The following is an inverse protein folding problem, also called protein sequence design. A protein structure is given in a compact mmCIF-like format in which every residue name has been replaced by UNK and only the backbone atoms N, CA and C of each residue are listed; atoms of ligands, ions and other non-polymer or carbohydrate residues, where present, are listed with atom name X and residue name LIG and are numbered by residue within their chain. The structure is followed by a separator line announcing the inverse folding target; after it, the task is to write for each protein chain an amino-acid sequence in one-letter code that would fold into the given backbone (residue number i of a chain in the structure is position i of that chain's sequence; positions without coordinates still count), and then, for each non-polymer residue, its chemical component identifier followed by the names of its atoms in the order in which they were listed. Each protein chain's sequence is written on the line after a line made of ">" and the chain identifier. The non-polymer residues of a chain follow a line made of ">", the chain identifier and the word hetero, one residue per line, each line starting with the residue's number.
data_IF_324662203392
#
_entry.id   IF_324662203392
#
_cell.length_a   1.000
_cell.length_b   1.000
_cell.length_c   1.000
_cell.angle_alpha   90.00
_cell.angle_beta   90.00
_cell.angle_gamma   90.00
#
_symmetry.space_group_name_H-M   'P 1'
#
loop_
_entity.id
_entity.type
_entity.pdbx_description
1 polymer ?
#
# COMPACT_ATOMS: atom_id res chain seq x y z
N UNK A 1 -2.41 11.70 -13.34
CA UNK A 1 -3.00 13.27 -14.60
C UNK A 1 -2.70 14.87 -13.84
N UNK A 2 -2.93 14.85 -13.12
CA UNK A 2 -2.19 16.47 -12.34
C UNK A 2 -0.76 16.76 -12.33
N UNK A 3 0.08 15.64 -12.59
CA UNK A 3 1.51 15.64 -12.58
C UNK A 3 1.64 15.89 -14.14
N UNK A 4 1.02 15.10 -15.13
CA UNK A 4 1.41 15.36 -16.38
C UNK A 4 0.84 16.48 -17.13
N UNK A 5 0.25 17.01 -16.15
CA UNK A 5 -0.47 18.73 -16.52
C UNK A 5 0.81 19.79 -16.31
N UNK A 6 0.92 19.73 -14.80
CA UNK A 6 2.09 20.28 -14.50
C UNK A 6 3.40 20.58 -15.33
N UNK A 7 3.88 19.01 -15.16
CA UNK A 7 5.02 19.09 -16.16
C UNK A 7 5.03 19.31 -17.89
N UNK A 8 4.19 18.74 -18.24
CA UNK A 8 3.73 19.37 -19.66
C UNK A 8 4.13 20.90 -19.76
N UNK A 9 2.75 22.08 -19.11
CA UNK A 9 2.86 23.33 -18.51
C UNK A 9 4.67 23.92 -18.68
N UNK A 10 5.38 23.48 -17.90
CA UNK A 10 6.82 23.42 -17.52
C UNK A 10 7.54 23.44 -18.85
N UNK A 11 7.05 22.61 -19.84
CA UNK A 11 7.40 23.12 -21.09
C UNK A 11 7.44 24.22 -22.08
N UNK A 12 6.57 24.39 -21.94
CA UNK A 12 5.64 25.84 -22.33
C UNK A 12 6.15 27.17 -21.66
N UNK A 13 6.66 27.01 -20.46
CA UNK A 13 6.48 28.00 -19.29
C UNK A 13 8.34 27.98 -19.34
N UNK A 14 9.19 27.19 -19.19
CA UNK A 14 10.69 27.24 -18.72
C UNK A 14 11.31 26.57 -20.17
N UNK A 15 10.73 26.36 -20.91
CA UNK A 15 11.30 25.60 -22.44
C UNK A 15 11.98 24.03 -21.95
N UNK A 16 11.62 23.32 -20.79
CA UNK A 16 12.29 22.29 -20.81
C UNK A 16 10.76 21.34 -19.78
N UNK A 17 10.80 20.26 -20.15
CA UNK A 17 9.89 19.31 -18.78
C UNK A 17 11.03 19.23 -17.60
N UNK A 18 10.05 19.57 -16.30
CA UNK A 18 10.31 19.73 -14.99
C UNK A 18 10.02 18.96 -14.58
N UNK A 19 10.53 17.60 -13.50
CA UNK A 19 9.63 16.69 -13.29
C UNK A 19 9.73 16.83 -11.88
N UNK A 20 10.45 16.91 -11.44
CA UNK A 20 10.28 18.02 -9.65
C UNK A 20 9.46 18.66 -9.36
N UNK A 21 8.17 18.64 -8.54
CA UNK A 21 7.38 19.25 -8.48
C UNK A 21 8.22 20.60 -7.71
N UNK A 22 9.24 20.57 -6.99
CA UNK A 22 9.54 21.31 -5.98
C UNK A 22 10.92 22.18 -6.81
N UNK A 23 11.56 21.92 -7.81
CA UNK A 23 12.03 22.71 -8.54
C UNK A 23 11.02 23.29 -9.51
N UNK A 24 9.86 23.15 -9.71
CA UNK A 24 8.92 23.38 -10.69
C UNK A 24 8.43 24.71 -9.54
N UNK A 25 8.23 24.61 -8.27
CA UNK A 25 7.34 26.07 -7.64
C UNK A 25 8.40 26.95 -7.61
N UNK A 26 10.15 26.60 -7.29
CA UNK A 26 11.01 27.14 -7.61
C UNK A 26 11.18 28.04 -8.19
N UNK A 27 11.01 27.95 -9.20
CA UNK A 27 10.93 29.09 -10.50
C UNK A 27 9.75 29.83 -10.75
N UNK A 28 8.69 29.90 -9.92
CA UNK A 28 7.56 31.14 -9.97
C UNK A 28 7.89 32.32 -9.75
N UNK A 29 9.69 32.85 -9.64
CA UNK A 29 10.25 34.26 -9.55
C UNK A 29 9.14 34.99 -8.25
N UNK A 30 8.19 34.56 -7.50
CA UNK A 30 7.73 35.56 -6.47
C UNK A 30 8.57 34.76 -5.22
N UNK A 31 9.22 35.32 -4.53
CA UNK A 31 9.18 34.84 -2.93
C UNK A 31 7.97 34.47 -2.06
N UNK A 32 7.03 34.76 -2.25
CA UNK A 32 6.13 34.71 -1.53
C UNK A 32 5.11 33.71 -2.28
N UNK A 33 5.13 33.64 -3.34
CA UNK A 33 3.82 32.92 -4.14
C UNK A 33 4.75 30.98 -3.42
N UNK A 34 6.42 31.86 -3.76
CA UNK A 34 7.12 30.41 -3.60
C UNK A 34 6.89 29.16 -2.30
N UNK A 35 6.83 30.22 -1.04
CA UNK A 35 6.71 30.06 0.01
C UNK A 35 5.26 29.38 0.68
N UNK A 36 4.50 30.27 -0.22
CA UNK A 36 2.91 29.33 0.22
C UNK A 36 2.89 28.26 -1.15
N UNK A 37 3.45 28.06 -1.77
CA UNK A 37 3.67 26.56 -2.53
C UNK A 37 4.23 25.32 -1.97
N UNK A 38 5.58 25.71 -1.55
CA UNK A 38 5.88 24.94 -0.40
C UNK A 38 5.88 24.35 0.21
N UNK A 39 4.64 25.76 1.83
CA UNK A 39 4.23 24.81 2.66
C UNK A 39 2.88 24.28 1.98
N UNK A 40 2.13 24.18 0.96
CA UNK A 40 1.06 23.30 0.34
C UNK A 40 1.69 22.37 0.29
N UNK A 41 2.87 22.01 -0.82
CA UNK A 41 3.63 21.09 -0.93
C UNK A 41 3.50 20.07 0.29
N UNK A 42 4.24 20.75 1.12
CA UNK A 42 4.52 19.92 2.22
C UNK A 42 3.28 19.58 3.06
N UNK A 43 2.24 20.23 3.19
CA UNK A 43 1.03 19.63 3.99
C UNK A 43 0.42 18.78 3.24
N UNK A 44 0.34 18.87 1.73
CA UNK A 44 -0.17 17.87 1.00
C UNK A 44 0.25 16.52 1.24
N UNK A 45 1.48 16.52 0.99
CA UNK A 45 2.03 15.29 1.09
C UNK A 45 2.33 14.32 2.64
N UNK A 46 2.05 15.45 3.62
CA UNK A 46 1.91 14.92 4.78
C UNK A 46 0.77 14.21 4.84
N UNK A 47 -0.04 14.85 4.60
CA UNK A 47 -1.74 14.74 4.64
C UNK A 47 -2.25 13.24 3.62
N UNK A 48 -1.72 13.27 2.43
CA UNK A 48 -1.99 12.22 1.84
C UNK A 48 -1.31 10.76 2.18
N UNK A 49 -0.13 10.85 2.74
CA UNK A 49 0.55 10.03 3.58
C UNK A 49 -0.30 9.39 4.61
N UNK A 50 -0.52 10.04 5.43
CA UNK A 50 -1.68 10.03 6.83
C UNK A 50 -2.53 8.95 6.09
N UNK A 51 -3.43 9.79 5.25
CA UNK A 51 -4.61 9.20 5.13
C UNK A 51 -4.34 7.75 4.16
N UNK A 52 -3.52 7.78 2.96
CA UNK A 52 -3.30 6.56 1.86
C UNK A 52 -1.98 5.77 2.90
N UNK A 53 -1.38 5.94 3.76
CA UNK A 53 -0.18 4.82 4.03
C UNK A 53 0.03 4.71 5.47
N UNK A 54 -0.65 5.63 6.29
CA UNK A 54 -0.88 5.30 7.95
C UNK A 54 -1.77 4.65 8.84
N UNK A 55 -2.56 4.96 8.23
CA UNK A 55 -4.56 4.69 8.57
C UNK A 55 -4.49 3.00 8.10
N UNK A 56 -4.13 2.70 7.31
CA UNK A 56 -4.35 1.17 6.87
C UNK A 56 -3.44 0.20 7.73
N UNK A 57 -2.11 0.27 8.13
CA UNK A 57 -1.06 -0.79 9.08
C UNK A 57 -1.55 0.00 10.60
N UNK A 58 -2.03 0.85 11.05
CA UNK A 58 -2.40 1.19 12.22
C UNK A 58 -3.59 0.42 12.58
N UNK A 59 -4.59 -0.05 11.80
CA UNK A 59 -5.63 -0.25 11.59
C UNK A 59 -5.46 -2.20 11.77
N UNK A 60 -4.75 -2.58 10.95
CA UNK A 60 -3.99 -3.90 10.77
C UNK A 60 -3.56 -3.84 12.24
N UNK A 61 -2.69 -3.98 12.50
CA UNK A 61 -1.63 -4.29 13.96
C UNK A 61 -3.03 -4.01 15.43
N UNK A 62 -4.04 -3.17 15.42
CA UNK A 62 -5.10 -2.65 16.15
C UNK A 62 -6.35 -4.01 16.21
N UNK A 63 -6.47 -4.52 14.88
CA UNK A 63 -7.01 -5.79 14.70
C UNK A 63 -6.39 -6.97 15.22
N UNK A 64 -5.22 -7.01 15.12
CA UNK A 64 -4.27 -8.23 15.23
C UNK A 64 -4.18 -8.57 16.98
N UNK A 65 -5.06 -7.58 17.80
CA UNK A 65 -4.88 -8.07 19.40
C UNK A 65 -6.05 -6.87 20.00
N UNK A 66 -7.48 -6.56 19.54
CA UNK A 66 -8.06 -5.13 19.36
C UNK A 66 -8.33 -4.59 21.29
N UNK A 67 -8.19 -6.05 22.42
CA UNK A 67 -7.99 -6.15 23.53
C UNK A 67 -6.91 -5.06 24.01
N UNK A 68 -5.69 -5.19 23.13
CA UNK A 68 -4.43 -4.90 23.89
C UNK A 68 -3.78 -3.93 23.07
N UNK A 69 -3.97 -3.70 22.30
CA UNK A 69 -3.53 -3.06 21.19
C UNK A 69 -4.46 -1.77 20.54
N UNK A 70 -4.56 -0.74 21.00
CA UNK A 70 -5.56 0.73 20.64
C UNK A 70 -4.74 0.99 19.02
N UNK A 71 -5.82 1.70 18.74
CA UNK A 71 -4.92 2.54 17.09
C UNK A 71 -4.04 3.67 17.20
N UNK A 72 -3.75 4.36 18.49
CA UNK A 72 -2.70 4.49 18.83
C UNK A 72 -1.56 3.93 18.78
N UNK A 73 -1.64 2.81 19.69
CA UNK A 73 -0.35 2.40 19.92
C UNK A 73 -0.20 1.43 18.37
N UNK A 74 -0.90 0.75 17.58
CA UNK A 74 -0.63 0.55 16.23
C UNK A 74 -0.24 1.16 15.09
N UNK A 75 -0.49 2.07 15.43
CA UNK A 75 0.04 3.49 14.71
C UNK A 75 1.27 3.89 14.93
N UNK A 76 1.88 4.23 16.25
CA UNK A 76 3.18 3.66 16.66
C UNK A 76 3.83 2.39 16.01
N UNK A 77 3.79 1.42 16.60
CA UNK A 77 4.26 0.40 16.16
C UNK A 77 4.12 0.33 14.50
N UNK A 78 3.41 0.70 13.40
CA UNK A 78 3.45 1.46 12.46
C UNK A 78 4.63 2.22 11.73
N UNK A 79 4.77 3.34 12.80
CA UNK A 79 5.58 4.10 12.76
C UNK A 79 7.22 3.86 12.86
N UNK A 80 7.11 2.73 13.89
CA UNK A 80 9.04 2.75 14.14
C UNK A 80 9.16 1.50 13.38
N UNK A 81 8.05 0.51 12.90
CA UNK A 81 8.79 -0.51 11.70
C UNK A 81 8.92 0.42 10.83
N UNK A 82 8.32 0.89 10.07
CA UNK A 82 8.66 2.24 8.73
C UNK A 82 9.87 2.36 8.93
N UNK A 83 10.35 3.24 9.59
CA UNK A 83 11.68 3.63 9.82
C UNK A 83 12.75 2.50 9.66
N UNK A 84 12.36 1.68 10.84
CA UNK A 84 13.17 0.53 10.82
C UNK A 84 13.68 -0.65 9.11
N UNK A 85 12.10 -0.59 8.51
CA UNK A 85 12.77 -1.11 7.08
C UNK A 85 13.52 -0.14 6.56
N UNK A 86 13.70 1.05 6.61
CA UNK A 86 14.58 2.10 5.54
C UNK A 86 14.47 2.00 4.86
N UNK A 87 13.12 2.41 4.23
CA UNK A 87 12.58 2.14 2.64
C UNK A 87 13.15 2.94 1.59
N UNK A 88 14.18 3.87 1.99
CA UNK A 88 14.94 4.96 1.36
C UNK A 88 16.25 4.10 0.72
N UNK A 89 17.09 2.84 1.46
CA UNK A 89 17.62 2.22 0.87
C UNK A 89 17.04 1.09 -0.61
N UNK A 90 16.06 1.50 -0.57
CA UNK A 90 15.29 0.29 -1.92
C UNK A 90 15.72 1.48 -3.28
N UNK A 91 15.87 2.67 -3.40
CA UNK A 91 16.22 3.57 -4.42
C UNK A 91 17.89 3.24 -4.52
N UNK A 92 17.99 3.00 -3.95
CA UNK A 92 19.75 2.99 -4.16
C UNK A 92 20.11 1.89 -5.20
N UNK A 93 19.02 0.89 -5.65
CA UNK A 93 19.18 0.31 -6.89
C UNK A 93 18.19 -0.06 -7.55
N UNK A 94 17.72 0.26 -9.14
CA UNK A 94 17.07 -0.07 -9.48
C UNK A 94 16.30 -1.44 -9.37
N UNK A 95 17.31 -2.78 -9.66
CA UNK A 95 17.15 -3.94 -9.47
C UNK A 95 16.13 -4.43 -7.95
N UNK A 96 16.81 -3.59 -7.05
CA UNK A 96 16.30 -4.02 -5.63
C UNK A 96 14.22 -3.31 -5.75
N UNK A 97 14.18 -1.88 -6.50
CA UNK A 97 12.98 -1.57 -6.50
C UNK A 97 12.10 -2.89 -7.41
N UNK A 98 12.59 -3.29 -8.37
CA UNK A 98 11.44 -4.34 -9.40
C UNK A 98 11.59 -5.51 -8.43
N UNK A 99 12.50 -6.03 -8.22
CA UNK A 99 12.48 -7.45 -7.42
C UNK A 99 11.00 -6.61 -5.95
N UNK A 100 11.29 -5.90 -5.31
CA UNK A 100 10.24 -5.96 -4.02
C UNK A 100 8.97 -5.76 -4.57
N UNK A 101 8.70 -5.17 -6.21
CA UNK A 101 7.42 -4.84 -6.45
C UNK A 101 7.13 -5.93 -7.15
N UNK A 102 7.77 -6.85 -7.54
CA UNK A 102 7.53 -8.09 -8.07
C UNK A 102 7.05 -9.28 -6.78
N UNK A 103 8.07 -9.10 -6.17
CA UNK A 103 7.06 -10.28 -4.73
C UNK A 103 5.91 -9.58 -4.18
N UNK A 104 5.65 -8.39 -3.96
CA UNK A 104 4.71 -7.63 -3.34
C UNK A 104 3.19 -7.81 -4.41
N UNK A 105 3.56 -7.79 -5.66
CA UNK A 105 2.22 -8.32 -6.94
C UNK A 105 2.34 -9.62 -6.64
N UNK A 106 3.29 -10.41 -6.57
CA UNK A 106 2.82 -12.01 -6.76
C UNK A 106 1.85 -12.61 -5.02
N UNK A 107 1.90 -11.88 -4.31
CA UNK A 107 1.22 -12.23 -2.74
C UNK A 107 -0.02 -11.18 -3.00
N UNK A 108 -0.13 -9.76 -3.95
CA UNK A 108 -1.32 -9.11 -3.66
C UNK A 108 -2.33 -10.02 -4.59
N UNK A 109 -1.98 -9.92 -5.92
CA UNK A 109 -2.81 -10.28 -6.95
C UNK A 109 -3.65 -11.87 -6.57
N UNK A 110 -3.08 -13.24 -6.00
CA UNK A 110 -3.45 -14.06 -5.83
C UNK A 110 -4.91 -13.73 -4.51
N UNK A 111 -3.96 -12.85 -3.52
CA UNK A 111 -5.07 -12.47 -2.37
C UNK A 111 -6.40 -11.85 -2.47
N UNK A 112 -5.79 -10.60 -3.34
CA UNK A 112 -7.14 -10.37 -3.88
C UNK A 112 -8.13 -10.87 -4.62
N UNK A 113 -7.88 -11.89 -5.44
CA UNK A 113 -7.96 -13.03 -6.33
C UNK A 113 -8.82 -13.69 -5.58
N UNK A 114 -8.56 -14.53 -4.75
CA UNK A 114 -9.37 -15.73 -3.41
C UNK A 114 -10.70 -14.45 -2.83
N UNK A 115 -10.15 -13.81 -2.33
CA UNK A 115 -11.61 -12.62 -1.45
C UNK A 115 -11.88 -12.09 -2.33
N UNK A 116 -12.37 -12.23 -3.56
CA UNK A 116 -13.22 -11.45 -4.72
C UNK A 116 -14.04 -12.85 -4.59
N UNK A 117 -13.02 -13.82 -5.75
CA UNK A 117 -14.07 -15.17 -5.27
C UNK A 117 -14.82 -15.56 -4.24
N UNK A 118 -14.14 -15.68 -3.02
CA UNK A 118 -15.44 -16.02 -2.09
C UNK A 118 -15.87 -14.90 -1.64
N UNK A 119 -16.23 -13.79 -1.76
CA UNK A 119 -17.24 -12.83 -1.16
C UNK A 119 -18.39 -12.91 -2.60
N UNK A 120 -17.94 -12.94 -3.89
CA UNK A 120 -18.87 -12.92 -4.95
C UNK A 120 -19.50 -14.03 -5.66
N UNK A 121 -18.24 -15.34 -5.84
CA UNK A 121 -18.62 -16.53 -6.19
C UNK A 121 -19.08 -17.39 -5.02
N UNK A 122 -18.67 -17.51 -4.02
CA UNK A 122 -18.65 -18.78 -3.09
C UNK A 122 -20.02 -18.19 -1.99
N UNK A 123 -20.01 -17.26 -1.32
CA UNK A 123 -20.77 -16.52 -0.34
C UNK A 123 -21.92 -15.57 -1.22
N UNK A 124 -21.39 -15.03 -2.52
CA UNK A 124 -22.63 -14.39 -3.13
C UNK A 124 -23.11 -13.46 -2.64
N UNK A 125 -22.29 -12.49 -1.94
CA UNK A 125 -22.48 -11.32 -1.58
C UNK A 125 -23.06 -10.76 -0.06
N UNK A 126 -23.08 -12.26 0.29
CA UNK A 126 -23.42 -12.72 1.87
C UNK A 126 -22.96 -12.57 2.54
N UNK A 127 -22.51 -11.80 3.64
CA UNK A 127 -21.36 -11.90 4.37
C UNK A 127 -22.17 -11.80 6.46
N UNK A 128 -21.96 -12.65 6.86
CA UNK A 128 -22.32 -12.63 8.45
C UNK A 128 -21.71 -11.75 9.24
N UNK A 129 -22.01 -10.08 9.22
CA UNK A 129 -21.25 -9.17 10.30
C UNK A 129 -20.35 -9.96 11.47
N UNK A 130 -22.03 -10.24 12.13
CA UNK A 130 -21.47 -10.55 13.57
C UNK A 130 -20.43 -11.69 13.61
N UNK A 131 -20.87 -12.83 13.07
CA UNK A 131 -19.88 -14.03 12.99
C UNK A 131 -18.50 -13.82 12.41
N UNK A 132 -18.24 -12.63 12.06
CA UNK A 132 -16.60 -11.87 11.57
C UNK A 132 -15.53 -11.63 12.81
N UNK A 133 -16.72 -11.03 13.65
CA UNK A 133 -15.87 -10.86 15.25
C UNK A 133 -16.47 -12.39 16.30
N UNK A 134 -16.35 -13.52 15.80
CA UNK A 134 -16.69 -14.21 16.76
C UNK A 134 -15.50 -15.30 16.29
N UNK A 135 -14.24 -15.25 17.49
CA UNK A 135 -12.79 -15.86 17.64
C UNK A 135 -13.38 -16.91 18.65
N UNK A 136 -14.83 -17.54 18.47
CA UNK A 136 -14.53 -18.95 19.19
C UNK A 136 -14.91 -20.00 18.01
N UNK A 137 -14.62 -21.39 18.77
CA UNK A 137 -15.01 -22.74 17.62
C UNK A 137 -15.31 -22.47 16.76
N UNK A 138 -17.02 -22.14 17.20
CA UNK A 138 -18.36 -22.18 17.09
C UNK A 138 -18.68 -21.40 15.88
N UNK A 139 -17.89 -20.19 15.85
CA UNK A 139 -17.81 -18.76 14.61
C UNK A 139 -18.06 -19.34 13.51
N UNK A 140 -18.54 -19.13 12.14
CA UNK A 140 -18.49 -19.50 10.85
C UNK A 140 -17.20 -19.49 9.97
N UNK A 141 -16.21 -18.34 10.36
CA UNK A 141 -15.34 -17.98 10.10
C UNK A 141 -14.14 -18.19 10.67
N UNK A 142 -14.22 -19.20 11.98
CA UNK A 142 -12.99 -19.91 12.45
C UNK A 142 -12.22 -20.67 12.28
N UNK A 143 -13.09 -21.69 11.09
CA UNK A 143 -11.99 -23.11 10.36
C UNK A 143 -11.77 -23.81 10.90
N UNK A 144 -10.23 -23.92 11.11
CA UNK A 144 -9.40 -24.80 11.47
C UNK A 144 -8.27 -24.04 12.31
N UNK A 145 -8.74 -23.81 13.28
CA UNK A 145 -8.05 -22.79 14.67
C UNK A 145 -7.98 -21.43 14.26
N UNK A 146 -8.65 -20.70 13.42
CA UNK A 146 -8.46 -19.72 13.08
C UNK A 146 -7.75 -19.21 11.75
N UNK A 147 -7.66 -20.47 11.16
CA UNK A 147 -7.14 -20.75 9.49
C UNK A 147 -8.35 -21.22 8.38
N UNK A 148 -8.31 -20.79 7.49
CA UNK A 148 -9.10 -21.75 6.46
C UNK A 148 -8.13 -22.43 5.82
N UNK A 149 -8.12 -23.58 5.65
CA UNK A 149 -6.72 -24.37 4.77
C UNK A 149 -7.38 -24.39 3.38
N UNK A 150 -8.39 -24.58 3.00
CA UNK A 150 -8.44 -23.94 1.43
C UNK A 150 -8.30 -22.83 0.72
N UNK A 151 -8.55 -21.55 1.91
CA UNK A 151 -7.67 -20.67 1.33
C UNK A 151 -6.01 -20.41 1.23
N UNK A 152 -5.21 -21.11 2.35
CA UNK A 152 -4.36 -21.34 2.19
C UNK A 152 -3.96 -21.66 0.75
N UNK A 153 -4.47 -23.35 0.61
CA UNK A 153 -3.99 -23.72 0.17
C UNK A 153 -4.19 -23.40 -1.61
N UNK A 154 -5.41 -22.00 -2.09
CA UNK A 154 -5.37 -22.03 -2.96
C UNK A 154 -4.07 -20.57 -2.97
N UNK A 155 -3.49 -20.31 -2.11
CA UNK A 155 -2.52 -18.82 -2.01
C UNK A 155 -1.37 -19.62 -2.30
N UNK A 156 -0.86 -20.21 -1.58
CA UNK A 156 0.42 -20.52 -1.68
C UNK A 156 1.16 -21.09 -2.89
N UNK A 157 -0.08 -21.92 -3.85
CA UNK A 157 0.49 -22.47 -5.21
C UNK A 157 0.67 -21.28 -6.02
N UNK A 158 -0.45 -20.27 -5.78
CA UNK A 158 -0.76 -18.72 -6.74
C UNK A 158 0.56 -18.28 -6.53
N UNK A 159 1.01 -17.79 -5.08
CA UNK A 159 1.96 -16.97 -5.15
C UNK A 159 3.69 -17.99 -5.72
N UNK A 160 3.76 -19.12 -5.48
CA UNK A 160 4.89 -19.77 -5.88
C UNK A 160 5.07 -19.59 -7.48
N UNK A 161 3.77 -19.57 -8.32
CA UNK A 161 3.44 -19.69 -9.79
C UNK A 161 4.27 -18.25 -10.31
N UNK A 162 3.75 -17.10 -9.48
CA UNK A 162 3.76 -15.55 -9.96
C UNK A 162 4.54 -15.66 -9.73
N UNK A 163 5.57 -15.83 -8.01
CA UNK A 163 7.00 -15.70 -8.06
C UNK A 163 8.07 -16.64 -9.04
N UNK A 164 8.01 -17.63 -9.82
CA UNK A 164 8.75 -18.25 -10.42
C UNK A 164 7.62 -17.75 -11.98
N UNK A 165 7.37 -17.41 -12.36
CA UNK A 165 6.70 -16.53 -13.67
C UNK A 165 7.72 -15.23 -13.98
N UNK A 166 7.57 -14.81 -12.89
CA UNK A 166 8.50 -13.48 -12.71
C UNK A 166 10.17 -13.47 -12.62
N UNK A 167 10.47 -14.87 -12.19
CA UNK A 167 12.35 -15.61 -12.69
C UNK A 167 12.40 -15.85 -13.60
N UNK A 168 11.38 -16.54 -14.48
CA UNK A 168 11.68 -16.48 -16.09
C UNK A 168 11.57 -15.69 -16.74
N UNK A 169 11.04 -15.11 -16.82
CA UNK A 169 10.44 -13.41 -17.68
C UNK A 169 11.56 -12.50 -17.70
N UNK A 170 12.10 -12.54 -16.75
CA UNK A 170 13.28 -11.59 -16.33
C UNK A 170 12.65 -9.99 -16.12
N UNK A 171 13.44 -9.08 -15.51
CA UNK A 171 13.14 -7.97 -15.30
C UNK A 171 12.88 -7.66 -16.57
N UNK A 172 11.74 -6.71 -16.74
CA UNK A 172 10.98 -5.85 -17.80
C UNK A 172 12.01 -4.49 -17.96
#
# INVERSE_FOLDING_TARGET
>A
MVTVVIVSGTQSLFGKMITDPIETVSRVGNDLAVAIGLLTMITATIGINIVANFVSPAFDFSNCAPQKISFRAGGMIAAVGSILLTPWNLFNSPELIHYTLDVLGAFIGPLFGILIADFYLIKRGRVSVDDLFDDTPKGKYWYRNGFNPKAIAALLPSVGLGTDYQLYSGPA
#
